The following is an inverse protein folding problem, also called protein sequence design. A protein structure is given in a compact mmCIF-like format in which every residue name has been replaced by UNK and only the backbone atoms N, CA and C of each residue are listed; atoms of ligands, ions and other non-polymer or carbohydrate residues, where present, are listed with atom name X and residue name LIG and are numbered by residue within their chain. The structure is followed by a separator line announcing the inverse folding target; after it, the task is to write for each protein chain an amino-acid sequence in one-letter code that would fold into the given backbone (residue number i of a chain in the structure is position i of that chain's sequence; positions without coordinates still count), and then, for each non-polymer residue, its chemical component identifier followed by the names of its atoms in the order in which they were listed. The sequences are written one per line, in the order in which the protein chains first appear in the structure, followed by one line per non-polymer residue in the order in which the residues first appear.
data_IF_122652513470
#
_entry.id   IF_122652513470
#
_cell.length_a   1.000
_cell.length_b   1.000
_cell.length_c   1.000
_cell.angle_alpha   90.00
_cell.angle_beta   90.00
_cell.angle_gamma   90.00
#
_symmetry.space_group_name_H-M   'P 1'
#
loop_
_entity.id
_entity.type
_entity.pdbx_description
1 polymer ?
#
# COMPACT_ATOMS: atom_id res chain seq x y z
N UNK A 1 -32.19 29.23 -51.21
CA UNK A 1 -31.59 30.45 -49.84
C UNK A 1 -31.54 29.04 -48.73
N UNK A 2 -30.52 28.24 -48.41
CA UNK A 2 -30.55 27.26 -47.89
C UNK A 2 -29.71 27.57 -46.12
N UNK A 3 -30.77 27.79 -45.35
CA UNK A 3 -30.07 27.89 -43.65
C UNK A 3 -29.52 26.71 -43.26
N UNK A 4 -28.09 26.81 -42.68
CA UNK A 4 -27.45 25.65 -42.13
C UNK A 4 -27.94 25.01 -40.77
N UNK A 5 -28.41 24.45 -40.26
CA UNK A 5 -28.43 24.04 -39.24
C UNK A 5 -27.11 23.54 -38.51
N UNK A 6 -26.71 24.49 -37.11
CA UNK A 6 -25.89 23.99 -36.52
C UNK A 6 -26.00 23.25 -35.52
N UNK A 7 -25.68 22.22 -35.25
CA UNK A 7 -25.71 21.30 -34.20
C UNK A 7 -24.82 21.60 -33.39
N UNK A 8 -25.81 21.48 -31.93
CA UNK A 8 -24.73 21.87 -31.21
C UNK A 8 -24.36 20.75 -30.51
N UNK A 9 -23.35 19.97 -30.53
CA UNK A 9 -22.80 19.08 -29.76
C UNK A 9 -22.41 19.28 -28.24
N UNK A 10 -23.30 18.88 -27.70
CA UNK A 10 -23.63 18.98 -25.83
C UNK A 10 -22.14 17.70 -25.60
N UNK A 11 -20.48 18.40 -25.51
CA UNK A 11 -19.80 17.27 -24.99
C UNK A 11 -20.38 17.35 -23.54
N UNK A 12 -21.02 16.27 -22.99
CA UNK A 12 -21.23 16.18 -21.64
C UNK A 12 -19.96 15.81 -21.13
N UNK A 13 -20.36 16.88 -19.63
CA UNK A 13 -19.06 16.64 -18.92
C UNK A 13 -19.29 15.14 -18.51
N UNK A 14 -17.67 14.70 -18.91
CA UNK A 14 -17.38 13.20 -17.96
C UNK A 14 -17.40 13.77 -16.82
N UNK A 15 -18.37 13.26 -15.55
CA UNK A 15 -18.53 13.40 -14.08
C UNK A 15 -16.90 12.87 -14.11
N UNK A 16 -15.73 14.02 -13.74
CA UNK A 16 -14.78 12.89 -13.24
C UNK A 16 -15.46 11.89 -12.04
N UNK A 17 -14.44 10.76 -12.16
CA UNK A 17 -14.69 9.72 -11.31
C UNK A 17 -14.14 10.36 -9.89
N UNK A 18 -14.70 10.58 -8.69
CA UNK A 18 -14.45 11.19 -7.79
C UNK A 18 -14.59 10.37 -6.65
N UNK A 19 -13.97 9.16 -6.12
CA UNK A 19 -13.83 8.66 -4.69
C UNK A 19 -13.80 9.53 -3.52
N UNK A 20 -14.74 8.60 -3.01
CA UNK A 20 -14.69 9.85 -1.37
C UNK A 20 -14.53 8.79 -0.10
N UNK A 21 -14.67 8.14 -0.76
CA UNK A 21 -14.05 6.79 0.63
C UNK A 21 -13.04 5.77 0.23
N UNK A 22 -11.92 5.49 0.73
CA UNK A 22 -10.52 5.13 0.67
C UNK A 22 -10.99 4.15 1.61
N UNK A 23 -10.59 2.59 1.72
CA UNK A 23 -10.76 1.54 2.66
C UNK A 23 -9.20 1.10 2.63
N UNK A 24 -8.70 0.80 3.28
CA UNK A 24 -7.18 0.34 3.46
C UNK A 24 -6.83 -0.79 4.11
N UNK A 25 -6.34 -1.75 3.73
CA UNK A 25 -5.80 -3.07 4.46
C UNK A 25 -3.87 -2.93 3.80
N UNK A 26 -3.21 -3.88 4.62
CA UNK A 26 -1.73 -3.79 4.59
C UNK A 26 -1.24 -4.23 6.17
N UNK A 27 0.34 -3.30 6.21
CA UNK A 27 1.23 -3.82 7.03
C UNK A 27 1.59 -2.55 7.43
N UNK A 28 2.91 -2.05 7.65
CA UNK A 28 3.00 -1.08 9.08
C UNK A 28 3.24 0.27 8.25
N UNK A 29 3.61 -0.19 6.70
CA UNK A 29 3.82 0.84 5.86
C UNK A 29 2.33 2.01 5.62
N UNK A 30 0.74 1.43 5.82
CA UNK A 30 -0.45 1.68 5.91
C UNK A 30 -0.75 1.85 7.35
N UNK A 31 -0.66 0.74 8.22
CA UNK A 31 -1.29 1.10 9.66
C UNK A 31 -0.97 2.29 10.21
N UNK A 32 -2.41 2.95 10.72
CA UNK A 32 -1.76 4.29 11.68
C UNK A 32 -2.44 4.25 13.33
N UNK A 33 -2.20 2.74 13.63
CA UNK A 33 -2.40 2.67 15.17
C UNK A 33 -1.49 2.32 15.79
N UNK A 34 -0.23 1.75 15.57
CA UNK A 34 1.06 1.35 15.51
C UNK A 34 2.40 2.44 15.13
N UNK A 35 2.06 3.55 15.94
CA UNK A 35 2.69 4.38 15.48
C UNK A 35 4.31 4.04 15.65
N UNK A 36 4.97 3.17 16.10
CA UNK A 36 6.58 2.67 15.83
C UNK A 36 7.37 3.44 15.29
N UNK A 37 6.90 4.32 14.28
CA UNK A 37 7.76 5.52 13.50
C UNK A 37 8.11 6.70 13.55
N UNK A 38 7.18 6.92 14.55
CA UNK A 38 6.98 8.54 14.82
C UNK A 38 6.51 9.51 13.81
N UNK A 39 5.15 9.22 13.01
CA UNK A 39 4.62 9.86 12.06
C UNK A 39 3.23 9.20 11.53
N UNK A 40 2.70 10.40 10.91
CA UNK A 40 1.43 9.64 10.05
C UNK A 40 2.16 8.81 8.83
N UNK A 41 0.87 7.45 9.08
CA UNK A 41 1.10 7.24 6.90
C UNK A 41 0.49 7.31 5.95
N UNK A 42 0.61 7.24 4.87
CA UNK A 42 0.11 7.67 3.91
C UNK A 42 -1.42 7.69 3.80
N UNK A 43 -2.05 7.04 4.15
CA UNK A 43 -3.69 7.04 4.02
C UNK A 43 -4.22 8.32 5.45
N UNK A 44 -3.85 8.40 6.16
CA UNK A 44 -4.08 10.28 7.12
C UNK A 44 -3.64 10.79 6.57
N UNK A 45 -2.33 10.88 5.59
CA UNK A 45 -1.76 12.06 4.80
C UNK A 45 -2.92 12.22 3.43
N UNK A 46 -3.72 11.26 2.87
CA UNK A 46 -4.60 11.34 2.15
C UNK A 46 -5.77 12.12 2.55
N UNK A 47 -5.95 11.46 3.87
CA UNK A 47 -7.53 12.42 4.38
C UNK A 47 -6.86 13.92 4.49
N UNK A 48 -5.97 14.54 4.80
CA UNK A 48 -5.80 15.73 4.89
C UNK A 48 -5.87 16.35 4.12
N UNK A 49 -4.85 15.69 3.25
CA UNK A 49 -4.18 16.63 1.96
C UNK A 49 -6.19 16.88 0.89
N UNK A 50 -6.57 15.98 1.12
CA UNK A 50 -7.88 15.84 0.43
C UNK A 50 -9.02 17.10 0.72
N UNK A 51 -8.73 17.79 2.32
CA UNK A 51 -9.31 18.50 2.91
C UNK A 51 -10.78 18.13 3.09
N UNK A 52 -10.99 16.83 3.37
CA UNK A 52 -11.67 15.98 4.10
C UNK A 52 -12.91 16.02 3.14
N UNK A 53 -12.62 15.82 1.62
CA UNK A 53 -13.00 15.11 0.73
C UNK A 53 -13.10 14.01 0.51
N UNK A 54 -11.97 12.99 0.57
CA UNK A 54 -12.08 11.73 1.32
C UNK A 54 -11.89 10.89 2.33
N UNK A 55 -12.87 10.08 2.79
CA UNK A 55 -12.54 10.06 3.97
C UNK A 55 -11.98 8.43 4.05
N UNK A 56 -11.27 8.09 5.07
CA UNK A 56 -10.64 6.85 5.40
C UNK A 56 -10.73 5.99 6.30
N UNK A 57 -10.49 4.55 5.88
CA UNK A 57 -10.85 3.88 6.55
C UNK A 57 -9.91 2.82 7.08
N UNK A 58 -8.83 2.78 7.79
CA UNK A 58 -7.44 1.86 7.89
C UNK A 58 -7.91 0.54 8.87
N UNK A 59 -7.66 -0.67 7.88
CA UNK A 59 -7.59 -1.81 8.72
C UNK A 59 -6.36 -2.84 8.71
N UNK A 60 -5.36 -1.72 8.51
CA UNK A 60 -4.20 -2.64 8.47
C UNK A 60 -3.47 -2.69 9.60
N UNK A 61 -2.26 -3.21 10.21
CA UNK A 61 -1.44 -3.98 10.90
C UNK A 61 -0.46 -4.17 10.91
N UNK A 62 0.80 -3.39 11.57
CA UNK A 62 2.08 -3.85 11.65
C UNK A 62 2.61 -4.98 11.54
N UNK A 63 3.59 -5.40 10.51
CA UNK A 63 3.65 -6.97 10.41
C UNK A 63 3.21 -7.86 9.94
N UNK A 64 1.79 -7.38 9.44
CA UNK A 64 1.30 -8.44 8.82
C UNK A 64 1.61 -9.04 7.55
N UNK A 65 1.47 -10.19 7.23
CA UNK A 65 1.75 -10.85 5.71
C UNK A 65 0.25 -10.90 4.71
N UNK A 66 0.05 -10.98 3.73
CA UNK A 66 -0.90 -11.72 2.90
C UNK A 66 -2.14 -12.53 3.74
N UNK A 67 -1.45 -13.80 4.05
CA UNK A 67 -2.12 -14.60 5.19
C UNK A 67 -0.76 -15.29 5.98
N UNK A 68 -1.56 -15.17 6.89
CA UNK A 68 -0.33 -16.15 7.94
C UNK A 68 -0.49 -17.64 7.62
N UNK A 69 -1.27 -18.34 7.34
CA UNK A 69 -0.87 -19.33 6.40
C UNK A 69 -0.55 -19.78 5.23
N UNK A 70 0.36 -18.77 4.84
CA UNK A 70 1.62 -18.58 3.68
C UNK A 70 2.79 -18.55 4.01
N UNK A 71 2.82 -17.43 4.74
CA UNK A 71 3.98 -16.56 5.88
C UNK A 71 3.48 -16.57 7.29
N UNK A 72 3.61 -17.40 8.13
CA UNK A 72 3.00 -17.27 9.39
C UNK A 72 4.28 -16.16 10.33
N UNK A 73 3.39 -15.56 11.14
CA UNK A 73 4.14 -14.83 12.22
C UNK A 73 3.26 -14.19 13.07
N UNK A 74 3.75 -13.64 13.87
CA UNK A 74 2.93 -13.17 15.86
C UNK A 74 1.89 -11.98 14.98
N UNK A 75 2.38 -11.29 13.81
CA UNK A 75 1.13 -10.15 13.49
C UNK A 75 0.10 -11.04 13.07
N UNK A 76 -1.02 -10.00 12.20
CA UNK A 76 -2.49 -9.82 12.46
C UNK A 76 -2.63 -9.96 10.42
N UNK A 77 -2.31 -10.95 10.18
CA UNK A 77 -2.63 -11.39 8.61
C UNK A 77 -3.69 -10.54 7.76
N UNK A 78 -3.53 -10.07 6.40
CA UNK A 78 -4.69 -9.50 5.78
C UNK A 78 -6.08 -10.65 5.85
N UNK A 79 -5.68 -11.70 5.33
CA UNK A 79 -6.90 -12.54 5.14
C UNK A 79 -7.66 -13.23 6.68
N UNK A 80 -6.86 -13.50 7.58
CA UNK A 80 -7.41 -14.04 8.97
C UNK A 80 -7.57 -13.13 10.07
N UNK A 81 -7.02 -11.94 9.73
CA UNK A 81 -7.10 -10.58 11.13
C UNK A 81 -8.52 -9.75 10.25
N UNK A 82 -7.31 -9.09 9.24
CA UNK A 82 -7.91 -7.58 8.78
C UNK A 82 -9.39 -7.77 8.19
N UNK A 83 -9.56 -8.54 7.05
CA UNK A 83 -11.11 -8.68 6.75
C UNK A 83 -12.07 -8.95 7.25
N UNK A 84 -11.84 -10.06 8.51
CA UNK A 84 -13.05 -9.91 9.24
C UNK A 84 -12.91 -8.72 10.32
N UNK A 85 -12.39 -8.25 10.37
CA UNK A 85 -12.02 -6.79 11.21
C UNK A 85 -12.78 -5.93 10.74
N UNK A 86 -12.40 -5.82 9.19
CA UNK A 86 -13.31 -4.79 8.49
C UNK A 86 -15.20 -5.41 8.21
N UNK A 87 -15.45 -6.97 7.84
CA UNK A 87 -16.64 -7.39 8.04
C UNK A 87 -17.57 -7.14 9.21
N UNK A 88 -16.67 -7.55 10.72
CA UNK A 88 -17.38 -6.73 11.73
C UNK A 88 -18.20 -5.30 11.64
N UNK A 89 -16.80 -4.24 11.00
CA UNK A 89 -17.26 -2.91 10.87
C UNK A 89 -18.42 -2.50 10.08
N UNK A 90 -18.76 -3.52 9.37
CA UNK A 90 -19.52 -3.35 8.55
C UNK A 90 -21.37 -3.82 8.14
N UNK A 91 -22.13 -3.13 7.63
CA UNK A 91 -23.40 -3.90 7.73
C UNK A 91 -23.69 -3.40 6.50
N UNK A 92 -24.77 -4.44 5.76
CA UNK A 92 -25.28 -4.33 4.28
C UNK A 92 -27.10 -3.88 4.30
N UNK A 93 -27.52 -3.18 3.53
CA UNK A 93 -28.78 -2.91 3.87
C UNK A 93 -29.40 -2.18 2.52
N UNK A 94 -30.55 -2.32 2.45
CA UNK A 94 -31.50 -1.79 1.00
C UNK A 94 -30.78 -0.13 0.57
N UNK A 95 -30.12 -0.32 -0.09
CA UNK A 95 -29.97 0.60 -1.10
C UNK A 95 -31.58 1.60 -1.15
N UNK A 96 -30.97 3.07 -0.36
CA UNK A 96 -32.26 4.23 -0.34
C UNK A 96 -32.80 3.98 -1.96
N UNK A 97 -34.00 4.46 -2.22
CA UNK A 97 -34.25 4.75 -3.19
C UNK A 97 -34.02 3.37 -3.88
N UNK A 98 -33.76 2.71 -4.06
CA UNK A 98 -33.30 1.45 -5.10
C UNK A 98 -33.66 -0.35 -3.83
N UNK A 99 -34.79 -0.60 -3.91
CA UNK A 99 -35.28 -1.57 -2.96
C UNK A 99 -34.26 -3.33 -3.60
N UNK A 100 -33.82 -3.04 -4.44
CA UNK A 100 -33.48 -4.54 -5.14
C UNK A 100 -31.92 -4.55 -5.20
N UNK A 101 -31.67 -3.21 -4.83
CA UNK A 101 -29.87 -3.10 -4.73
C UNK A 101 -29.49 -2.82 -2.79
N UNK A 102 -28.10 -3.73 -3.18
CA UNK A 102 -28.00 -3.10 -1.67
C UNK A 102 -26.68 -2.57 -1.45
N UNK A 103 -26.57 -1.84 -0.54
CA UNK A 103 -25.30 -1.18 -0.32
C UNK A 103 -24.49 -1.18 1.39
N UNK A 104 -23.31 -1.60 1.32
CA UNK A 104 -22.61 -1.72 2.58
C UNK A 104 -22.24 -0.17 2.79
N UNK A 105 -22.36 -0.35 4.52
CA UNK A 105 -22.52 0.60 5.25
C UNK A 105 -21.22 0.69 6.52
N UNK A 106 -20.29 1.74 6.24
CA UNK A 106 -19.22 1.21 7.27
C UNK A 106 -19.84 2.43 8.83
N UNK A 107 -19.35 1.75 10.33
CA UNK A 107 -19.45 2.98 11.14
C UNK A 107 -18.25 3.66 10.93
N UNK A 108 -18.20 4.83 10.79
CA UNK A 108 -17.64 6.53 10.76
C UNK A 108 -17.01 6.60 12.02
N UNK A 109 -16.26 7.02 11.42
CA UNK A 109 -15.02 8.17 13.22
C UNK A 109 -16.15 8.31 14.10
N UNK A 110 -17.42 9.14 13.66
CA UNK A 110 -18.37 9.68 14.54
C UNK A 110 -19.38 8.84 15.50
N UNK A 111 -19.55 7.41 14.72
CA UNK A 111 -20.13 6.69 15.08
C UNK A 111 -21.77 6.60 13.99
N UNK A 112 -21.54 7.38 13.13
CA UNK A 112 -22.62 7.27 11.84
C UNK A 112 -22.24 5.88 10.67
N UNK A 113 -23.79 5.86 10.30
CA UNK A 113 -23.43 4.68 9.10
C UNK A 113 -22.62 5.72 7.81
N UNK A 114 -21.64 5.46 7.26
CA UNK A 114 -21.42 5.89 6.44
C UNK A 114 -21.62 4.69 4.77
N UNK A 115 -22.22 4.88 3.78
CA UNK A 115 -22.63 4.14 2.43
C UNK A 115 -21.30 4.66 1.89
N UNK A 116 -20.81 3.02 1.96
CA UNK A 116 -19.98 2.59 1.01
C UNK A 116 -19.99 2.12 -1.04
N UNK A 117 -20.64 3.15 -1.19
CA UNK A 117 -21.64 2.57 -2.68
C UNK A 117 -19.86 2.72 -3.27
N UNK A 118 -20.38 1.40 -4.29
CA UNK A 118 -19.22 1.21 -5.16
C UNK A 118 -18.83 2.38 -6.47
N UNK A 119 -19.96 3.17 -6.72
CA UNK A 119 -19.26 4.47 -7.38
C UNK A 119 -18.40 5.12 -6.50
N UNK A 120 -18.48 5.50 -5.39
CA UNK A 120 -17.64 6.38 -4.47
C UNK A 120 -16.54 5.91 -3.25
N UNK A 121 -16.56 4.22 -3.36
CA UNK A 121 -15.80 3.53 -2.72
C UNK A 121 -14.14 2.67 -3.23
N UNK A 122 -13.33 3.35 -2.73
CA UNK A 122 -11.98 2.69 -3.04
C UNK A 122 -11.70 1.99 -1.98
N UNK A 123 -10.83 0.31 -2.65
CA UNK A 123 -10.30 -0.56 -1.98
C UNK A 123 -8.49 -0.47 -1.88
N UNK A 124 -7.98 -0.20 -1.12
CA UNK A 124 -6.62 -0.20 -1.36
C UNK A 124 -6.06 -1.54 -0.25
N UNK A 125 -4.53 -2.13 -1.02
CA UNK A 125 -3.71 -2.79 -0.16
C UNK A 125 -2.57 -2.75 -0.25
N UNK A 126 -1.70 -2.31 0.29
CA UNK A 126 -0.21 -2.48 0.51
C UNK A 126 0.07 -3.76 1.00
N UNK A 127 0.60 -4.61 0.79
CA UNK A 127 1.33 -5.92 1.46
C UNK A 127 2.36 -6.47 0.43
N UNK A 128 2.65 -7.60 1.24
CA UNK A 128 3.87 -8.32 0.72
C UNK A 128 5.88 -8.30 1.57
N UNK A 129 5.99 -6.71 1.84
CA UNK A 129 7.18 -6.99 2.12
C UNK A 129 7.59 -7.93 3.57
N UNK A 130 6.87 -8.08 4.59
CA UNK A 130 7.03 -8.95 5.16
C UNK A 130 6.54 -10.67 5.10
N UNK A 131 6.58 -10.43 3.76
CA UNK A 131 5.68 -12.22 2.86
C UNK A 131 7.32 -12.60 2.82
N UNK A 132 8.22 -11.53 1.77
CA UNK A 132 9.19 -12.04 1.60
C UNK A 132 10.45 -11.36 2.52
N UNK A 133 10.04 -11.09 3.55
CA UNK A 133 10.98 -10.21 4.52
C UNK A 133 11.62 -11.39 5.26
N UNK A 134 12.33 -11.08 6.33
CA UNK A 134 12.99 -12.11 7.05
C UNK A 134 11.78 -12.79 7.91
N UNK A 135 12.56 -13.73 8.59
CA UNK A 135 11.30 -14.82 9.10
C UNK A 135 10.24 -15.26 8.21
N UNK A 136 10.65 -15.39 7.23
CA UNK A 136 9.51 -15.95 5.96
C UNK A 136 10.07 -16.45 4.52
N UNK A 137 9.31 -16.30 3.43
CA UNK A 137 10.19 -17.04 1.86
C UNK A 137 12.20 -16.46 2.02
N UNK A 138 12.21 -15.00 2.82
CA UNK A 138 13.96 -15.27 2.51
C UNK A 138 14.88 -15.68 3.60
N UNK A 139 14.10 -16.77 4.33
CA UNK A 139 15.22 -17.20 4.90
C UNK A 139 14.50 -18.08 6.09
N UNK A 140 13.14 -18.57 6.12
CA UNK A 140 12.42 -19.58 6.54
C UNK A 140 10.70 -19.96 6.19
N UNK A 141 11.17 -19.94 4.61
CA UNK A 141 10.13 -20.43 3.68
C UNK A 141 9.45 -21.81 3.99
N UNK A 142 8.10 -21.27 4.51
CA UNK A 142 7.01 -23.00 4.67
C UNK A 142 7.18 -23.91 3.28
N UNK A 143 7.34 -24.95 3.68
CA UNK A 143 7.26 -26.02 2.61
C UNK A 143 5.71 -25.98 1.17
N UNK A 144 6.40 -25.86 0.00
CA UNK A 144 5.29 -25.56 -1.10
C UNK A 144 4.98 -24.09 -1.17
N UNK A 145 5.63 -23.08 -0.38
CA UNK A 145 5.26 -21.54 -0.57
C UNK A 145 6.45 -20.74 -1.47
N UNK A 146 5.93 -20.09 -2.24
CA UNK A 146 6.96 -19.32 -2.67
C UNK A 146 6.06 -18.25 -3.11
N UNK A 147 6.76 -16.85 -3.63
CA UNK A 147 5.93 -15.66 -4.01
C UNK A 147 5.07 -15.74 -5.08
N UNK A 148 4.65 -16.93 -5.81
CA UNK A 148 3.69 -17.33 -6.17
C UNK A 148 2.38 -17.19 -5.55
N UNK A 149 2.63 -17.59 -4.28
CA UNK A 149 1.67 -18.09 -3.67
C UNK A 149 1.28 -17.02 -2.70
N UNK A 150 2.09 -15.87 -2.55
CA UNK A 150 1.83 -14.68 -1.68
C UNK A 150 1.54 -13.58 -2.31
N UNK A 151 1.52 -13.72 -3.98
CA UNK A 151 1.30 -12.61 -4.80
C UNK A 151 -0.18 -13.17 -5.10
N UNK A 152 -0.54 -14.27 -5.03
CA UNK A 152 -2.32 -15.08 -5.13
C UNK A 152 -2.81 -14.50 -4.22
N UNK A 153 -2.15 -14.36 -3.03
CA UNK A 153 -3.06 -14.10 -1.54
C UNK A 153 -4.02 -13.18 -1.91
N UNK A 154 -3.63 -11.91 -2.34
CA UNK A 154 -4.13 -10.35 -2.76
C UNK A 154 -4.81 -10.63 -3.58
N UNK A 155 -5.51 -11.30 -4.52
CA UNK A 155 -6.78 -11.72 -5.29
C UNK A 155 -7.39 -12.64 -4.22
N UNK A 156 -7.46 -13.55 -3.33
CA UNK A 156 -7.99 -13.64 -2.59
C UNK A 156 -8.89 -12.74 -1.49
N UNK A 157 -7.74 -11.72 -1.30
CA UNK A 157 -8.56 -10.59 -0.78
C UNK A 157 -9.37 -9.89 -1.44
N UNK A 158 -9.49 -9.30 -2.60
CA UNK A 158 -10.07 -9.15 -3.53
C UNK A 158 -11.31 -9.65 -3.75
N UNK A 159 -11.26 -10.75 -3.80
CA UNK A 159 -12.75 -12.26 -3.93
C UNK A 159 -13.50 -12.25 -2.74
N UNK A 160 -12.82 -11.72 -1.62
CA UNK A 160 -14.28 -11.70 -0.46
C UNK A 160 -14.40 -10.44 -0.44
N UNK A 161 -13.88 -9.07 -0.48
CA UNK A 161 -14.68 -7.98 -0.45
C UNK A 161 -15.44 -7.90 -1.97
N UNK A 162 -15.02 -8.38 -2.82
CA UNK A 162 -15.76 -8.08 -3.98
C UNK A 162 -16.93 -9.52 -3.87
N UNK A 163 -16.88 -10.45 -3.06
CA UNK A 163 -18.34 -11.09 -2.88
C UNK A 163 -19.17 -10.25 -2.28
N UNK A 164 -18.74 -8.95 -1.89
CA UNK A 164 -19.36 -8.01 -0.35
C UNK A 164 -20.02 -6.58 -1.55
N UNK A 165 -19.49 -6.41 -2.47
CA UNK A 165 -20.12 -5.55 -3.45
C UNK A 165 -19.21 -4.43 -3.72
N UNK A 166 -17.56 -5.15 -3.35
CA UNK A 166 -17.35 -3.51 -3.86
C UNK A 166 -16.29 -4.21 -5.16
N UNK A 167 -16.09 -2.77 -5.93
CA UNK A 167 -15.68 -3.00 -7.00
C UNK A 167 -14.60 -2.13 -7.67
N UNK A 168 -14.02 -1.57 -6.62
CA UNK A 168 -12.76 -0.80 -7.14
C UNK A 168 -11.66 -0.68 -6.22
N UNK A 169 -10.12 -1.64 -6.65
CA UNK A 169 -9.09 -1.77 -6.33
C UNK A 169 -7.69 -1.37 -6.59
N UNK A 170 -7.61 -0.77 -5.90
CA UNK A 170 -5.99 -0.10 -6.01
C UNK A 170 -5.12 -0.94 -5.13
N UNK A 171 -4.21 -1.44 -5.72
CA UNK A 171 -3.33 -2.69 -5.42
C UNK A 171 -1.84 -1.75 -5.36
N UNK A 172 -1.10 -2.01 -4.25
CA UNK A 172 0.31 -1.28 -4.18
C UNK A 172 1.56 -2.42 -4.16
N UNK A 173 2.51 -2.13 -5.34
CA UNK A 173 3.52 -3.49 -5.21
C UNK A 173 4.23 -2.90 -4.07
N UNK A 174 5.23 -3.73 -4.32
CA UNK A 174 6.86 -4.03 -3.19
C UNK A 174 7.24 -2.69 -3.35
N UNK A 175 7.90 -1.87 -2.22
CA UNK A 175 8.75 -1.18 -2.40
C UNK A 175 10.20 -2.02 -2.94
N UNK A 176 11.39 -1.12 -3.61
CA UNK A 176 12.64 -1.99 -3.70
C UNK A 176 13.34 -2.22 -2.80
N UNK A 177 13.46 -3.01 -2.23
CA UNK A 177 14.11 -3.64 -0.73
C UNK A 177 15.40 -3.25 -0.43
N UNK A 178 16.01 -4.42 -1.45
CA UNK A 178 17.50 -4.12 -1.55
C UNK A 178 18.14 -2.23 -1.43
N UNK A 179 16.87 -1.31 -1.74
CA UNK A 179 17.45 -0.11 -1.02
C UNK A 179 17.36 0.42 0.24
N UNK A 180 16.40 -0.73 1.25
CA UNK A 180 16.48 -0.44 2.35
C UNK A 180 17.75 -0.86 3.54
N UNK A 181 18.42 -0.26 4.39
CA UNK A 181 19.30 -0.52 5.11
C UNK A 181 19.49 -1.71 5.34
N UNK A 182 18.77 -2.54 6.07
CA UNK A 182 18.45 -3.73 6.72
C UNK A 182 18.96 -5.05 5.01
N UNK A 183 18.06 -4.50 3.99
CA UNK A 183 18.72 -5.72 2.84
C UNK A 183 19.85 -5.16 1.81
N UNK A 184 20.46 -3.47 1.54
CA UNK A 184 21.07 -2.80 0.95
C UNK A 184 22.44 -4.07 1.11
N UNK A 185 23.44 -4.13 0.11
CA UNK A 185 24.62 -4.53 -0.43
C UNK A 185 25.72 -4.15 1.09
N UNK A 186 24.99 -2.86 1.61
CA UNK A 186 26.25 -2.35 2.44
C UNK A 186 25.74 -2.37 3.74
N UNK A 187 24.78 -2.90 3.94
CA UNK A 187 23.26 -3.16 4.98
C UNK A 187 24.66 -3.68 6.39
N UNK A 188 23.59 -3.53 7.58
CA UNK A 188 24.62 -3.91 8.82
C UNK A 188 23.35 -4.40 9.54
N UNK A 189 23.72 -4.75 10.82
CA UNK A 189 23.04 -5.66 11.68
C UNK A 189 22.06 -4.77 12.39
N UNK A 190 21.01 -5.07 12.77
CA UNK A 190 19.45 -4.50 12.82
C UNK A 190 18.79 -4.86 14.36
N UNK A 191 18.08 -4.01 14.82
CA UNK A 191 17.37 -4.25 15.97
C UNK A 191 16.28 -5.38 15.07
N UNK A 192 15.76 -5.48 14.14
CA UNK A 192 14.94 -6.43 12.86
C UNK A 192 16.00 -7.90 12.67
N UNK A 193 17.36 -7.64 12.93
CA UNK A 193 17.69 -9.03 12.19
C UNK A 193 19.36 -8.88 12.06
N UNK A 194 20.31 -9.49 13.11
CA UNK A 194 21.80 -9.27 13.46
C UNK A 194 22.05 -10.79 13.85
N UNK A 195 21.71 -11.73 12.99
CA UNK A 195 22.20 -13.75 12.68
C UNK A 195 22.81 -13.16 11.34
N UNK A 196 24.33 -13.92 11.80
CA UNK A 196 25.25 -13.91 10.65
C UNK A 196 24.32 -14.62 8.81
N UNK A 197 24.70 -13.69 8.00
CA UNK A 197 24.58 -13.67 6.59
C UNK A 197 25.64 -13.27 5.53
N UNK A 198 25.14 -13.71 4.44
CA UNK A 198 25.78 -12.49 3.58
C UNK A 198 25.29 -11.81 2.94
N UNK A 199 25.47 -10.27 3.26
CA UNK A 199 24.94 -9.06 3.05
C UNK A 199 24.58 -8.74 1.35
N UNK A 200 25.53 -9.58 0.98
CA UNK A 200 25.30 -9.63 -1.44
C UNK A 200 23.82 -10.46 -1.22
N UNK A 201 24.22 -11.54 -1.17
CA UNK A 201 23.67 -12.52 -1.75
C UNK A 201 22.18 -11.94 -1.26
N UNK A 202 22.17 -12.08 0.24
CA UNK A 202 20.74 -11.23 0.38
C UNK A 202 20.18 -10.59 -0.14
N UNK A 203 21.15 -9.37 -0.65
CA UNK A 203 20.31 -8.41 -1.27
C UNK A 203 19.33 -8.33 -2.67
N UNK A 204 20.90 -9.37 -3.25
CA UNK A 204 20.44 -10.01 -4.66
C UNK A 204 19.31 -11.38 -3.91
N UNK A 205 18.79 -11.97 -3.71
CA UNK A 205 17.97 -12.89 -3.32
C UNK A 205 16.68 -11.70 -2.98
N UNK A 206 16.46 -11.13 -1.97
CA UNK A 206 15.48 -10.08 -1.72
C UNK A 206 14.72 -9.25 -3.51
N UNK A 207 15.86 -8.87 -3.93
CA UNK A 207 15.62 -8.00 -5.06
C UNK A 207 15.11 -8.77 -5.80
N UNK A 208 15.70 -10.13 -6.55
CA UNK A 208 14.36 -10.80 -6.85
C UNK A 208 13.48 -11.72 -6.95
N UNK A 209 13.04 -11.51 -5.11
CA UNK A 209 11.82 -12.17 -4.66
C UNK A 209 10.57 -10.82 -4.57
N UNK A 210 11.57 -9.41 -4.54
CA UNK A 210 10.39 -8.26 -5.12
C UNK A 210 9.77 -8.11 -6.43
N UNK A 211 11.51 -8.43 -7.23
CA UNK A 211 10.82 -8.01 -8.81
C UNK A 211 9.78 -9.32 -9.56
N UNK A 212 10.24 -10.51 -9.26
CA UNK A 212 9.10 -11.79 -9.26
C UNK A 212 7.69 -10.91 -8.86
N UNK A 213 7.64 -11.09 -7.77
CA UNK A 213 6.61 -10.55 -6.91
C UNK A 213 5.49 -9.62 -7.33
N UNK A 214 6.41 -8.63 -8.12
CA UNK A 214 5.64 -7.20 -8.93
C UNK A 214 5.09 -7.43 -9.66
N UNK A 215 5.95 -7.95 -11.02
CA UNK A 215 5.29 -8.39 -12.08
C UNK A 215 4.52 -9.79 -11.95
N UNK A 216 4.74 -10.48 -11.10
CA UNK A 216 3.21 -11.41 -10.80
C UNK A 216 2.28 -10.71 -11.00
N UNK A 217 2.24 -9.63 -9.52
CA UNK A 217 1.04 -9.16 -8.96
C UNK A 217 0.70 -8.24 -10.56
N UNK A 218 1.04 -7.64 -11.04
CA UNK A 218 1.02 -6.88 -11.98
C UNK A 218 0.09 -7.76 -13.44
N UNK A 219 0.94 -8.72 -13.60
CA UNK A 219 0.31 -10.03 -14.54
C UNK A 219 -0.89 -9.91 -14.50
N UNK A 220 -1.18 -10.73 -13.07
CA UNK A 220 -2.57 -10.78 -12.20
C UNK A 220 -3.87 -10.05 -12.67
N UNK A 221 -2.86 -8.62 -12.18
CA UNK A 221 -3.98 -7.37 -12.14
C UNK A 221 -4.71 -7.13 -13.49
N UNK A 222 -3.43 -7.34 -14.73
CA UNK A 222 -3.96 -6.79 -16.15
C UNK A 222 -4.64 -8.13 -16.42
N UNK A 223 -4.44 -9.07 -16.61
CA UNK A 223 -4.32 -10.41 -17.32
C UNK A 223 -5.64 -11.21 -16.66
N UNK A 224 -5.69 -11.56 -15.40
CA UNK A 224 -6.17 -12.52 -14.72
C UNK A 224 -7.77 -11.91 -14.30
N UNK A 225 -7.11 -10.60 -13.48
CA UNK A 225 -8.31 -10.12 -12.23
C UNK A 225 -9.64 -9.44 -13.41
N UNK A 226 -9.58 -8.81 -14.53
CA UNK A 226 -10.69 -8.19 -15.33
C UNK A 226 -12.08 -9.54 -15.55
N UNK A 227 -11.36 -10.75 -15.62
CA UNK A 227 -12.09 -11.71 -16.28
C UNK A 227 -12.98 -12.18 -15.01
N UNK A 228 -12.05 -12.31 -13.93
CA UNK A 228 -12.62 -13.35 -12.13
C UNK A 228 -13.25 -12.43 -11.98
N UNK A 229 -13.34 -11.53 -12.00
CA UNK A 229 -14.02 -10.33 -10.98
C UNK A 229 -15.23 -8.49 -12.06
N UNK A 230 -15.79 -9.68 -12.79
CA UNK A 230 -16.83 -8.82 -13.79
C UNK A 230 -17.15 -7.75 -12.97
N UNK A 231 -16.71 -6.47 -13.91
CA UNK A 231 -17.62 -5.10 -13.49
C UNK A 231 -16.63 -4.77 -12.44
N UNK A 232 -15.84 -4.78 -12.20
CA UNK A 232 -14.71 -4.23 -11.27
C UNK A 232 -13.45 -3.94 -12.18
N UNK A 233 -12.93 -2.74 -11.51
CA UNK A 233 -12.23 -2.23 -11.93
C UNK A 233 -10.90 -1.79 -10.98
N UNK A 234 -9.36 -2.29 -11.55
CA UNK A 234 -8.42 -2.44 -11.06
C UNK A 234 -7.27 -1.24 -11.13
N UNK A 235 -6.63 -0.77 -10.26
CA UNK A 235 -5.66 0.15 -10.34
C UNK A 235 -4.22 -0.88 -9.52
N UNK A 236 -3.31 -1.03 -10.56
CA UNK A 236 -1.59 -1.19 -9.83
C UNK A 236 -1.40 0.57 -9.67
N UNK A 237 -1.21 0.39 -8.22
CA UNK A 237 -0.14 1.49 -8.45
C UNK A 237 1.17 1.31 -7.91
N UNK A 238 2.25 1.31 -8.19
CA UNK A 238 3.37 1.18 -8.83
C UNK A 238 4.43 2.06 -7.79
N UNK A 239 4.07 1.59 -6.34
CA UNK A 239 5.26 1.78 -5.49
C UNK A 239 6.85 1.35 -5.22
N UNK A 240 7.05 0.55 -6.06
CA UNK A 240 8.24 0.10 -6.60
C UNK A 240 9.13 1.29 -7.17
N UNK A 241 8.44 2.10 -8.38
CA UNK A 241 8.67 2.69 -9.52
C UNK A 241 9.07 4.17 -8.12
N UNK A 242 7.85 4.60 -7.80
CA UNK A 242 7.24 5.65 -7.03
C UNK A 242 8.94 5.47 -5.97
N UNK A 243 9.37 4.72 -5.14
CA UNK A 243 10.21 4.70 -4.14
C UNK A 243 11.51 4.51 -5.04
N UNK A 244 11.75 4.31 -6.11
CA UNK A 244 13.19 4.51 -6.97
C UNK A 244 13.28 5.48 -7.06
N UNK A 245 11.81 6.59 -7.75
CA UNK A 245 12.37 7.93 -8.48
C UNK A 245 12.26 8.56 -7.17
N UNK A 246 12.17 8.50 -5.90
CA UNK A 246 12.59 9.19 -4.70
C UNK A 246 13.81 8.53 -4.27
N UNK A 247 14.63 7.73 -4.28
CA UNK A 247 15.92 7.06 -3.94
C UNK A 247 16.90 8.61 -5.45
N UNK A 248 16.55 7.84 -6.63
CA UNK A 248 17.04 8.46 -7.77
C UNK A 248 17.10 9.76 -7.72
N UNK A 249 16.36 10.40 -7.90
CA UNK A 249 16.14 12.16 -7.52
C UNK A 249 15.23 12.69 -6.89
N UNK A 250 15.80 12.54 -5.50
CA UNK A 250 15.09 13.05 -4.25
C UNK A 250 14.83 14.56 -4.37
N UNK A 251 15.29 15.28 -4.80
CA UNK A 251 15.30 16.58 -4.91
C UNK A 251 14.17 17.08 -5.55
N UNK A 252 13.13 15.93 -6.13
CA UNK A 252 11.77 16.45 -6.37
C UNK A 252 11.08 15.88 -4.94
N UNK A 253 11.00 15.44 -4.47
CA UNK A 253 10.49 14.82 -3.60
C UNK A 253 10.91 14.95 -2.12
N UNK A 254 12.27 14.81 -1.28
CA UNK A 254 12.27 15.42 -0.13
C UNK A 254 12.76 16.76 0.08
N UNK A 255 13.03 17.31 1.45
CA UNK A 255 13.22 18.59 1.63
C UNK A 255 13.95 18.76 2.59
N UNK A 256 14.98 19.39 2.18
CA UNK A 256 16.44 19.83 2.83
C UNK A 256 17.55 20.35 1.45
N UNK A 257 18.56 20.91 2.54
CA UNK A 257 19.57 21.66 1.77
C UNK A 257 20.56 20.20 1.42
N UNK A 258 20.70 18.97 1.99
CA UNK A 258 20.98 17.65 1.20
C UNK A 258 19.71 16.87 1.46
N UNK A 259 20.24 15.56 1.05
CA UNK A 259 18.97 14.69 0.58
C UNK A 259 19.80 13.09 1.31
N UNK A 260 18.88 12.64 2.08
CA UNK A 260 19.52 10.92 2.46
C UNK A 260 18.12 10.04 2.09
N UNK A 261 19.25 9.28 0.99
CA UNK A 261 17.97 7.97 0.27
C UNK A 261 18.80 6.89 0.77
N UNK A 262 20.07 6.79 1.80
CA UNK A 262 20.11 5.20 2.13
C UNK A 262 20.87 5.06 3.41
N UNK A 263 21.04 6.47 4.23
CA UNK A 263 20.79 6.14 5.86
C UNK A 263 19.34 6.52 6.17
N UNK A 264 18.90 6.68 7.60
CA UNK A 264 17.61 6.13 8.22
C UNK A 264 18.02 7.41 9.40
N UNK A 265 16.53 8.12 9.73
CA UNK A 265 16.10 9.19 11.00
C UNK A 265 16.64 8.04 11.99
N UNK A 266 15.81 6.94 11.86
CA UNK A 266 15.80 6.15 13.39
C UNK A 266 17.21 5.16 13.09
N UNK A 267 18.19 5.03 13.44
CA UNK A 267 19.33 4.36 13.10
C UNK A 267 19.30 3.29 14.75
N UNK A 268 19.32 1.85 14.54
CA UNK A 268 19.00 0.74 15.36
C UNK A 268 20.14 -0.20 15.25
N UNK A 269 21.69 0.19 15.25
CA UNK A 269 22.43 -0.90 15.11
C UNK A 269 23.38 -1.91 15.93
N UNK A 270 23.60 -3.21 16.02
CA UNK A 270 24.60 -3.75 16.55
C UNK A 270 26.01 -3.08 16.37
N UNK A 271 26.71 -2.45 16.97
CA UNK A 271 28.44 -2.25 16.70
C UNK A 271 29.10 -3.62 16.33
N UNK A 272 30.55 -3.49 15.71
CA UNK A 272 30.98 -4.66 15.60
C UNK A 272 31.54 -5.04 16.35
N UNK A 273 31.57 -6.40 17.00
CA UNK A 273 31.77 -7.00 18.10
C UNK A 273 30.84 -6.50 19.40
N UNK A 274 30.09 -5.58 19.39
CA UNK A 274 29.07 -5.71 20.32
C UNK A 274 27.93 -5.95 20.06
N UNK A 275 27.78 -7.33 21.06
CA UNK A 275 26.26 -7.37 21.53
C UNK A 275 24.70 -6.40 21.43
N UNK A 276 25.37 -5.56 22.25
CA UNK A 276 24.62 -4.33 22.82
C UNK A 276 24.08 -3.30 21.54
N UNK A 277 23.04 -2.82 21.53
CA UNK A 277 21.63 -2.26 20.21
C UNK A 277 22.30 -0.98 20.89
N UNK A 278 22.64 -0.52 19.93
CA UNK A 278 22.83 1.40 20.21
C UNK A 278 21.72 2.36 18.97
N UNK A 279 21.07 3.08 19.70
CA UNK A 279 20.11 3.90 18.62
C UNK A 279 20.26 4.92 18.53
N UNK A 280 20.26 5.62 17.69
CA UNK A 280 20.23 7.13 17.35
C UNK A 280 19.43 7.52 16.59
N UNK A 281 19.03 8.90 16.82
CA UNK A 281 17.96 9.27 16.40
C UNK A 281 18.11 11.11 15.40
N UNK A 282 17.95 11.10 14.15
CA UNK A 282 18.22 12.34 13.61
C UNK A 282 16.93 13.45 14.18
N UNK A 283 17.97 14.98 14.74
CA UNK A 283 17.19 16.16 15.01
C UNK A 283 15.57 16.43 13.88
N UNK A 284 14.43 16.67 14.42
CA UNK A 284 13.79 16.90 13.63
C UNK A 284 13.51 17.42 12.62
N UNK A 285 14.34 18.85 12.77
CA UNK A 285 14.61 19.87 11.62
C UNK A 285 15.24 19.37 9.78
N UNK A 286 15.90 17.52 10.35
CA UNK A 286 16.31 17.43 9.01
C UNK A 286 15.68 16.09 8.67
N UNK A 287 14.56 15.58 9.30
CA UNK A 287 13.69 14.57 8.80
C UNK A 287 13.07 14.22 7.35
N UNK A 288 12.71 15.88 7.11
CA UNK A 288 11.86 15.66 5.22
C UNK A 288 12.83 15.17 4.63
N UNK A 289 14.36 15.09 4.89
CA UNK A 289 15.16 15.03 3.74
C UNK A 289 15.39 13.56 3.63
N UNK A 290 15.13 12.73 4.12
CA UNK A 290 15.29 11.49 4.51
C UNK A 290 14.22 10.72 3.62
N UNK A 291 14.43 9.65 2.73
CA UNK A 291 13.46 8.50 2.40
C UNK A 291 12.94 7.68 3.58
N UNK A 292 13.86 7.24 4.54
CA UNK A 292 13.31 5.81 5.66
C UNK A 292 13.46 6.88 6.78
N UNK A 293 12.27 5.86 7.29
CA UNK A 293 12.48 6.49 8.95
C UNK A 293 13.39 5.38 9.83
N UNK A 294 13.54 4.10 9.51
CA UNK A 294 14.56 3.22 10.33
C UNK A 294 14.85 2.23 8.85
N UNK A 295 15.20 0.86 9.47
CA UNK A 295 15.99 0.11 8.56
C UNK A 295 14.95 -0.68 7.80
N UNK A 296 13.57 -0.29 7.95
CA UNK A 296 12.61 -0.90 7.34
C UNK A 296 11.44 -0.12 6.88
N UNK A 297 11.46 1.34 7.33
CA UNK A 297 9.91 1.82 7.19
C UNK A 297 10.30 3.13 6.29
N UNK A 298 9.41 3.41 5.39
CA UNK A 298 9.75 4.92 4.95
C UNK A 298 9.53 6.39 6.15
N UNK A 299 10.07 7.49 5.52
CA UNK A 299 9.43 8.50 6.01
C UNK A 299 8.21 8.76 5.79
N UNK A 300 8.04 9.59 7.00
CA UNK A 300 7.09 10.35 6.70
C UNK A 300 6.56 11.82 6.03
N UNK A 301 7.73 11.94 5.45
CA UNK A 301 8.32 12.59 4.46
C UNK A 301 7.98 11.49 3.19
N UNK A 302 8.11 10.36 2.66
CA UNK A 302 7.68 9.83 1.62
C UNK A 302 6.48 9.53 2.01
N UNK A 303 5.96 9.06 3.01
CA UNK A 303 4.47 9.16 3.17
C UNK A 303 3.53 9.94 2.86
N UNK A 304 3.88 11.48 3.02
CA UNK A 304 3.06 12.35 2.34
C UNK A 304 3.55 12.07 0.88
N UNK A 305 4.54 12.17 0.14
CA UNK A 305 4.75 11.84 -1.68
C UNK A 305 3.46 10.40 -1.96
N UNK A 306 3.79 9.38 -1.46
CA UNK A 306 2.44 8.37 -1.44
C UNK A 306 1.53 8.76 -1.72
N UNK A 307 0.77 9.47 -0.71
CA UNK A 307 -0.30 9.85 -0.28
C UNK A 307 -0.33 10.91 -1.65
N UNK A 308 -0.04 11.84 -1.39
CA UNK A 308 -0.29 12.92 -2.91
C UNK A 308 -0.58 12.24 -4.07
N UNK A 309 0.56 10.80 -4.72
CA UNK A 309 0.04 10.35 -5.81
C UNK A 309 -0.74 9.24 -5.73
N UNK A 310 -1.65 8.79 -4.67
CA UNK A 310 -2.94 8.12 -4.26
C UNK A 310 -4.07 8.85 -4.42
N UNK A 311 -3.90 10.05 -4.34
CA UNK A 311 -5.07 10.88 -4.46
C UNK A 311 -5.34 11.38 -5.84
N UNK A 312 -4.12 11.50 -6.28
CA UNK A 312 -4.44 11.66 -7.92
C UNK A 312 -5.03 10.62 -8.54
N UNK A 313 -4.74 8.74 -8.07
CA UNK A 313 -4.97 7.78 -8.25
C UNK A 313 -6.58 7.53 -8.10
N UNK A 314 -7.19 8.50 -7.10
CA UNK A 314 -8.63 8.64 -6.81
C UNK A 314 -9.42 9.46 -7.66
N UNK A 315 -8.67 10.03 -8.50
CA UNK A 315 -9.24 10.80 -9.71
C UNK A 315 -9.05 9.82 -11.12
N UNK A 316 -8.73 8.48 -10.88
CA UNK A 316 -8.85 8.09 -12.09
C UNK A 316 -7.45 8.30 -12.49
N UNK A 317 -6.35 9.22 -12.51
CA UNK A 317 -5.19 10.10 -13.16
C UNK A 317 -4.05 9.66 -11.94
N UNK A 318 -2.78 9.75 -12.97
CA UNK A 318 -1.34 10.10 -12.01
C UNK A 318 -0.29 9.13 -12.54
N UNK A 319 0.75 9.57 -12.57
CA UNK A 319 2.10 9.13 -13.21
C UNK A 319 2.09 7.23 -13.13
N UNK A 320 1.88 7.44 -11.67
CA UNK A 320 2.22 5.69 -10.92
C UNK A 320 1.16 4.91 -10.89
N UNK A 321 0.11 5.25 -11.39
CA UNK A 321 -1.24 4.27 -11.07
C UNK A 321 -1.34 3.74 -13.11
N UNK A 322 -2.03 2.37 -13.07
CA UNK A 322 -1.91 1.82 -14.13
C UNK A 322 -3.64 0.85 -13.97
N UNK A 323 -4.53 1.59 -14.74
CA UNK A 323 -5.81 1.08 -14.66
C UNK A 323 -6.45 -0.12 -15.47
N UNK A 324 -7.18 -0.97 -14.94
CA UNK A 324 -7.88 -2.13 -15.85
C UNK A 324 -9.32 -2.39 -15.26
N UNK A 325 -9.61 -3.26 -16.16
CA UNK A 325 -11.19 -3.95 -15.50
C UNK A 325 -12.00 -2.47 -16.08
N UNK A 326 -13.49 -2.67 -15.55
CA UNK A 326 -14.46 -1.65 -15.61
C UNK A 326 -13.92 -0.08 -15.89
N UNK A 327 -14.40 0.62 -16.99
CA UNK A 327 -14.20 2.05 -17.13
C UNK A 327 -14.99 2.85 -15.99
#
# INVERSE_FOLDING_TARGET
MFLPFIALAFVGSCSAFQLKNLVTFGDSYTDNTMNGDAGYRWPDHVAFMSNGTVNVYDFAHSGATCSGKLTPRIFKPVLEAQVPEYFANVTVKATPGKPRENTTYIIGKNGTYVPLASKDTMYSIWIGTNDVGVGTLLTDPLPDVSIVNTTECVFDWVEELYNKGARNFLIQNMTPMWLLPMYAPDGYDTKYWNWPHNQTEWSIFIAELVRAGNELQALRTKYIAPGRFPGARFGIFDSHRLFKDMYYNPQDYLVGPTYNVAGVIQACKYPYGNNTLVCETEPPAVRDSYLWWNELHPSEQAHKVVARHVLDSLSGKGPFVQWYGAK
#
